data_IF_177059399811
#
_entry.id   IF_177059399811
#
_cell.length_a   1.000
_cell.length_b   1.000
_cell.length_c   1.000
_cell.angle_alpha   90.00
_cell.angle_beta   90.00
_cell.angle_gamma   90.00
#
_symmetry.space_group_name_H-M   'P 1'
#
loop_
_entity.id
_entity.type
_entity.pdbx_description
1 polymer ?
2 polymer ?
3 non-polymer ?
4 non-polymer ?
5 water ?
#
# COMPACT_ATOMS: atom_id res chain seq x y z
N UNK A 3 -11.89 -2.04 6.72
CA UNK A 3 -10.75 -2.13 7.62
C UNK A 3 -10.38 -0.79 8.23
N UNK A 4 -10.07 -0.82 9.53
CA UNK A 4 -9.50 0.34 10.21
C UNK A 4 -8.01 0.40 9.90
N UNK A 5 -7.57 1.51 9.30
CA UNK A 5 -6.15 1.81 9.16
C UNK A 5 -5.73 2.76 10.26
N UNK A 6 -4.61 2.44 10.91
CA UNK A 6 -4.09 3.30 11.96
C UNK A 6 -3.82 4.70 11.40
N UNK A 7 -3.30 4.77 10.17
CA UNK A 7 -3.02 6.08 9.57
C UNK A 7 -4.27 6.94 9.50
N UNK A 8 -5.43 6.33 9.25
CA UNK A 8 -6.66 7.12 9.18
C UNK A 8 -7.15 7.51 10.58
N UNK A 9 -6.93 6.65 11.57
CA UNK A 9 -7.34 7.00 12.93
C UNK A 9 -6.48 8.10 13.51
N UNK A 10 -5.22 8.21 13.08
CA UNK A 10 -4.28 9.14 13.67
C UNK A 10 -4.26 10.51 12.98
N UNK A 11 -4.77 10.61 11.77
CA UNK A 11 -4.75 11.85 11.01
C UNK A 11 -6.18 12.14 10.55
N UNK A 12 -6.74 13.30 10.87
CA UNK A 12 -8.10 13.60 10.40
C UNK A 12 -8.13 13.66 8.88
N UNK A 13 -9.32 13.42 8.33
CA UNK A 13 -9.46 13.30 6.88
C UNK A 13 -8.93 14.54 6.16
N UNK A 14 -9.20 15.72 6.70
CA UNK A 14 -8.82 16.94 5.99
C UNK A 14 -7.30 17.09 5.92
N UNK A 15 -6.58 16.57 6.92
CA UNK A 15 -5.12 16.62 6.86
C UNK A 15 -4.57 15.63 5.85
N UNK A 16 -5.14 14.42 5.81
CA UNK A 16 -4.73 13.44 4.81
C UNK A 16 -5.06 13.93 3.41
N UNK A 17 -6.26 14.48 3.22
CA UNK A 17 -6.69 14.92 1.89
C UNK A 17 -5.78 16.03 1.36
N UNK A 18 -5.38 16.95 2.23
CA UNK A 18 -4.51 18.03 1.78
C UNK A 18 -3.13 17.51 1.44
N UNK A 19 -2.62 16.55 2.21
CA UNK A 19 -1.33 15.95 1.87
C UNK A 19 -1.43 15.15 0.58
N UNK A 20 -2.52 14.40 0.39
CA UNK A 20 -2.68 13.63 -0.84
C UNK A 20 -2.78 14.51 -2.08
N UNK A 21 -3.57 15.59 -1.99
CA UNK A 21 -3.66 16.52 -3.12
C UNK A 21 -2.29 17.11 -3.43
N UNK A 22 -1.57 17.55 -2.40
CA UNK A 22 -0.28 18.19 -2.61
C UNK A 22 0.72 17.23 -3.24
N UNK A 23 0.80 16.00 -2.73
CA UNK A 23 1.80 15.08 -3.25
C UNK A 23 1.45 14.63 -4.66
N UNK A 24 0.15 14.53 -4.97
CA UNK A 24 -0.26 14.14 -6.32
C UNK A 24 0.00 15.26 -7.32
N UNK A 25 -0.18 16.50 -6.90
CA UNK A 25 0.13 17.62 -7.79
C UNK A 25 1.63 17.77 -7.97
N UNK A 26 2.41 17.49 -6.92
CA UNK A 26 3.85 17.67 -7.00
C UNK A 26 4.50 16.57 -7.83
N UNK A 27 3.99 15.33 -7.75
CA UNK A 27 4.57 14.18 -8.44
C UNK A 27 3.48 13.47 -9.22
N UNK A 28 3.09 14.00 -10.37
CA UNK A 28 1.93 13.44 -11.10
C UNK A 28 2.13 12.03 -11.59
N UNK A 29 3.37 11.55 -11.71
CA UNK A 29 3.65 10.20 -12.17
C UNK A 29 3.97 9.26 -11.03
N UNK A 30 3.71 9.67 -9.78
CA UNK A 30 3.81 8.82 -8.61
C UNK A 30 2.46 8.81 -7.89
N UNK A 31 2.24 7.77 -7.09
CA UNK A 31 1.01 7.66 -6.29
C UNK A 31 1.36 7.38 -4.84
N UNK A 32 0.66 8.02 -3.88
CA UNK A 32 0.92 7.76 -2.46
C UNK A 32 0.14 6.55 -1.95
N UNK A 33 0.82 5.68 -1.22
CA UNK A 33 0.27 4.40 -0.81
C UNK A 33 0.53 4.22 0.68
N UNK A 34 -0.51 3.80 1.42
CA UNK A 34 -0.41 3.43 2.82
C UNK A 34 -0.53 1.91 2.90
N UNK A 35 0.44 1.26 3.56
CA UNK A 35 0.46 -0.19 3.70
C UNK A 35 0.47 -0.53 5.18
N UNK A 36 -0.52 -1.31 5.62
CA UNK A 36 -0.60 -1.72 7.02
C UNK A 36 -0.96 -3.18 7.11
N UNK A 37 -0.55 -3.80 8.23
CA UNK A 37 -0.88 -5.19 8.47
C UNK A 37 -2.36 -5.38 8.78
N UNK A 38 -2.97 -6.40 8.18
CA UNK A 38 -4.35 -6.74 8.47
C UNK A 38 -4.49 -7.18 9.92
N UNK A 39 -5.63 -6.89 10.56
CA UNK A 39 -5.82 -7.29 11.96
C UNK A 39 -5.76 -8.80 12.10
N UNK A 40 -5.08 -9.26 13.14
CA UNK A 40 -4.96 -10.67 13.50
C UNK A 40 -4.23 -11.49 12.45
N UNK A 41 -3.57 -10.84 11.49
CA UNK A 41 -2.61 -11.55 10.66
C UNK A 41 -1.44 -12.00 11.52
N UNK A 42 -0.80 -13.10 11.10
CA UNK A 42 0.36 -13.66 11.79
C UNK A 42 1.53 -13.51 10.82
N UNK A 43 2.17 -12.34 10.86
CA UNK A 43 3.21 -12.01 9.91
C UNK A 43 4.03 -10.89 10.51
N UNK A 44 5.29 -10.78 10.07
CA UNK A 44 6.17 -9.78 10.64
C UNK A 44 5.71 -8.37 10.35
N UNK A 45 6.20 -7.45 11.18
CA UNK A 45 5.84 -6.06 11.06
C UNK A 45 6.55 -5.39 9.89
N UNK A 46 5.95 -4.31 9.43
CA UNK A 46 6.48 -3.50 8.34
C UNK A 46 6.96 -2.18 8.92
N UNK A 47 8.22 -1.85 8.66
CA UNK A 47 8.86 -0.72 9.36
C UNK A 47 8.28 0.62 8.92
N UNK A 48 7.93 0.74 7.64
CA UNK A 48 7.38 1.96 7.10
C UNK A 48 6.03 1.70 6.48
N UNK A 49 5.13 2.66 6.61
CA UNK A 49 3.78 2.49 6.09
C UNK A 49 3.45 3.42 4.92
N UNK A 50 4.25 4.46 4.72
CA UNK A 50 3.94 5.54 3.78
C UNK A 50 4.90 5.47 2.61
N UNK A 51 4.38 5.14 1.43
CA UNK A 51 5.20 4.89 0.24
C UNK A 51 4.80 5.86 -0.87
N UNK A 52 5.80 6.38 -1.58
CA UNK A 52 5.56 7.16 -2.78
C UNK A 52 6.08 6.33 -3.96
N UNK A 53 5.16 5.86 -4.80
CA UNK A 53 5.41 4.76 -5.72
C UNK A 53 5.28 5.21 -7.17
N UNK A 54 6.16 4.79 -8.08
CA UNK A 54 5.95 5.13 -9.49
C UNK A 54 4.66 4.51 -10.00
N UNK A 55 3.91 5.29 -10.79
CA UNK A 55 2.66 4.77 -11.33
C UNK A 55 2.87 3.53 -12.18
N UNK A 56 4.04 3.41 -12.83
CA UNK A 56 4.30 2.28 -13.70
C UNK A 56 4.88 1.07 -12.98
N UNK A 57 5.23 1.19 -11.69
CA UNK A 57 5.62 0.02 -10.92
C UNK A 57 4.46 -0.97 -10.87
N UNK A 58 4.76 -2.26 -11.04
CA UNK A 58 3.68 -3.23 -10.94
C UNK A 58 3.45 -3.66 -9.50
N UNK A 59 2.24 -4.19 -9.27
CA UNK A 59 1.90 -4.80 -7.98
C UNK A 59 2.92 -5.88 -7.63
N UNK A 60 3.30 -6.70 -8.60
CA UNK A 60 4.28 -7.73 -8.35
C UNK A 60 5.62 -7.16 -7.91
N UNK A 61 6.05 -6.07 -8.54
CA UNK A 61 7.29 -5.44 -8.10
C UNK A 61 7.16 -4.87 -6.70
N UNK A 62 5.97 -4.37 -6.35
CA UNK A 62 5.74 -3.85 -5.01
C UNK A 62 5.73 -4.97 -3.97
N UNK A 63 5.09 -6.09 -4.31
CA UNK A 63 5.18 -7.29 -3.47
C UNK A 63 6.64 -7.61 -3.14
N UNK A 64 7.50 -7.66 -4.16
CA UNK A 64 8.89 -8.06 -3.95
C UNK A 64 9.56 -7.14 -2.95
N UNK A 65 9.33 -5.84 -3.07
CA UNK A 65 9.96 -4.87 -2.17
C UNK A 65 9.41 -4.98 -0.75
N UNK A 66 8.09 -5.18 -0.62
CA UNK A 66 7.51 -5.26 0.72
C UNK A 66 7.92 -6.54 1.42
N UNK A 67 7.98 -7.66 0.68
CA UNK A 67 8.47 -8.90 1.25
C UNK A 67 9.88 -8.72 1.82
N UNK A 68 10.73 -7.99 1.11
CA UNK A 68 12.10 -7.78 1.59
C UNK A 68 12.12 -6.89 2.82
N UNK A 69 11.25 -5.87 2.88
CA UNK A 69 11.23 -5.01 4.05
C UNK A 69 10.80 -5.76 5.30
N UNK A 70 9.91 -6.75 5.15
CA UNK A 70 9.46 -7.55 6.29
C UNK A 70 10.45 -8.64 6.63
N UNK A 71 11.42 -8.92 5.74
CA UNK A 71 12.40 -9.97 5.92
C UNK A 71 11.74 -11.36 5.88
N UNK A 72 10.82 -11.54 4.96
CA UNK A 72 10.14 -12.82 4.82
C UNK A 72 11.05 -13.83 4.16
N UNK A 73 10.93 -15.08 4.58
CA UNK A 73 11.51 -16.18 3.83
C UNK A 73 10.63 -16.50 2.63
N UNK A 74 11.21 -17.20 1.66
CA UNK A 74 10.51 -17.47 0.40
C UNK A 74 9.19 -18.21 0.65
N UNK A 75 9.20 -19.15 1.59
CA UNK A 75 8.01 -19.95 1.88
C UNK A 75 7.02 -19.23 2.78
N UNK A 76 7.33 -18.02 3.26
CA UNK A 76 6.39 -17.21 4.01
C UNK A 76 5.47 -16.49 3.04
N UNK A 77 4.17 -16.72 3.17
CA UNK A 77 3.21 -16.11 2.24
C UNK A 77 3.01 -14.63 2.55
N UNK A 78 2.67 -13.87 1.50
CA UNK A 78 2.28 -12.47 1.64
C UNK A 78 1.20 -12.18 0.62
N UNK A 79 0.10 -11.58 1.09
CA UNK A 79 -1.00 -11.19 0.21
C UNK A 79 -1.34 -9.73 0.45
N UNK A 80 -1.66 -9.00 -0.62
CA UNK A 80 -2.18 -7.64 -0.55
C UNK A 80 -3.69 -7.66 -0.72
N UNK A 81 -4.38 -6.78 0.03
CA UNK A 81 -5.81 -6.62 -0.13
C UNK A 81 -6.11 -5.14 -0.29
N UNK A 82 -6.92 -4.81 -1.30
CA UNK A 82 -7.49 -3.48 -1.46
C UNK A 82 -9.00 -3.65 -1.44
N UNK A 83 -9.66 -3.09 -0.42
CA UNK A 83 -11.08 -3.32 -0.17
C UNK A 83 -11.41 -4.81 -0.22
N UNK A 84 -10.57 -5.61 0.45
CA UNK A 84 -10.72 -7.05 0.64
C UNK A 84 -10.46 -7.88 -0.62
N UNK A 85 -9.92 -7.27 -1.67
CA UNK A 85 -9.68 -7.96 -2.94
C UNK A 85 -8.17 -8.00 -3.20
N UNK A 86 -7.68 -9.15 -3.65
CA UNK A 86 -6.28 -9.33 -4.01
C UNK A 86 -6.02 -8.81 -5.42
N UNK A 87 -5.14 -7.82 -5.59
CA UNK A 87 -4.90 -7.26 -6.93
C UNK A 87 -4.04 -8.18 -7.78
N UNK A 88 -4.14 -8.07 -9.11
CA UNK A 88 -3.28 -8.87 -9.97
C UNK A 88 -1.85 -8.36 -9.94
N UNK A 89 -0.89 -9.29 -9.98
CA UNK A 89 0.51 -8.90 -9.87
C UNK A 89 0.99 -8.13 -11.09
N UNK A 90 0.36 -8.30 -12.24
CA UNK A 90 0.75 -7.59 -13.46
C UNK A 90 0.12 -6.20 -13.57
N UNK A 91 -0.83 -5.86 -12.72
CA UNK A 91 -1.40 -4.52 -12.74
C UNK A 91 -0.37 -3.50 -12.27
N UNK A 92 -0.46 -2.27 -12.80
CA UNK A 92 0.41 -1.24 -12.27
C UNK A 92 -0.18 -0.62 -11.01
N UNK A 93 0.70 -0.06 -10.19
CA UNK A 93 0.25 0.67 -9.01
C UNK A 93 -0.59 1.87 -9.40
N UNK A 94 -0.31 2.48 -10.55
CA UNK A 94 -1.13 3.58 -11.02
C UNK A 94 -2.54 3.15 -11.36
N UNK A 95 -2.68 1.97 -11.97
CA UNK A 95 -4.02 1.46 -12.27
C UNK A 95 -4.77 1.14 -10.99
N UNK A 96 -4.10 0.48 -10.05
CA UNK A 96 -4.71 0.19 -8.76
C UNK A 96 -5.11 1.46 -8.04
N UNK A 97 -4.27 2.49 -8.12
CA UNK A 97 -4.59 3.76 -7.48
C UNK A 97 -5.80 4.41 -8.14
N UNK A 98 -5.81 4.48 -9.47
CA UNK A 98 -6.94 5.11 -10.16
C UNK A 98 -8.25 4.41 -9.80
N UNK A 99 -8.22 3.09 -9.68
CA UNK A 99 -9.43 2.33 -9.41
C UNK A 99 -9.92 2.52 -7.98
N UNK A 100 -8.99 2.63 -7.03
CA UNK A 100 -9.34 2.39 -5.64
C UNK A 100 -8.83 3.41 -4.63
N UNK A 101 -8.18 4.49 -5.05
CA UNK A 101 -7.73 5.43 -4.05
C UNK A 101 -8.93 6.04 -3.35
N UNK A 102 -8.73 6.40 -2.08
CA UNK A 102 -9.82 6.95 -1.29
C UNK A 102 -9.89 8.47 -1.49
N UNK A 103 -10.86 9.10 -0.82
CA UNK A 103 -11.13 10.52 -1.05
C UNK A 103 -10.05 11.44 -0.52
N UNK A 104 -9.11 10.93 0.28
CA UNK A 104 -7.94 11.69 0.69
C UNK A 104 -6.78 11.57 -0.29
N UNK A 105 -7.01 10.90 -1.42
CA UNK A 105 -6.05 10.71 -2.51
C UNK A 105 -4.93 9.74 -2.14
N UNK A 106 -5.11 8.95 -1.09
CA UNK A 106 -4.22 7.85 -0.77
C UNK A 106 -4.83 6.53 -1.23
N UNK A 107 -3.98 5.60 -1.66
CA UNK A 107 -4.35 4.20 -1.86
C UNK A 107 -3.99 3.43 -0.60
N UNK A 108 -4.91 2.60 -0.12
CA UNK A 108 -4.73 1.84 1.12
C UNK A 108 -4.64 0.35 0.81
N UNK A 109 -3.54 -0.26 1.22
CA UNK A 109 -3.31 -1.70 1.02
C UNK A 109 -3.11 -2.34 2.37
N UNK A 110 -3.85 -3.41 2.63
CA UNK A 110 -3.62 -4.25 3.80
C UNK A 110 -2.80 -5.47 3.36
N UNK A 111 -1.90 -5.91 4.22
CA UNK A 111 -1.14 -7.12 3.92
C UNK A 111 -1.35 -8.16 5.00
N UNK A 112 -1.24 -9.43 4.59
CA UNK A 112 -1.48 -10.55 5.48
C UNK A 112 -0.69 -11.74 5.01
N UNK A 113 -0.54 -12.72 5.90
CA UNK A 113 -0.04 -14.02 5.51
C UNK A 113 -1.12 -14.88 4.88
N UNK A 114 -2.38 -14.50 5.02
CA UNK A 114 -3.53 -15.32 4.64
C UNK A 114 -4.09 -14.90 3.29
N UNK A 115 -4.66 -15.86 2.58
CA UNK A 115 -5.16 -15.66 1.22
C UNK A 115 -6.56 -15.09 1.18
N UNK A 116 -7.20 -14.90 2.33
CA UNK A 116 -8.54 -14.33 2.41
C UNK A 116 -8.55 -13.33 3.55
N UNK A 117 -9.09 -12.14 3.30
CA UNK A 117 -9.12 -11.12 4.34
C UNK A 117 -10.11 -11.50 5.42
N UNK A 118 -9.74 -11.26 6.68
CA UNK A 118 -10.65 -11.49 7.77
C UNK A 118 -10.83 -12.94 8.16
N UNK A 119 -10.09 -13.86 7.55
CA UNK A 119 -10.09 -15.24 7.98
C UNK A 119 -8.76 -15.54 8.66
N UNK B 6 8.37 12.06 5.31
CA UNK B 6 7.91 10.82 5.88
C UNK B 6 7.66 9.77 4.82
N UNK B 7 7.93 10.11 3.57
CA UNK B 7 7.72 9.21 2.44
C UNK B 7 8.91 8.30 2.26
N UNK B 8 8.64 7.01 2.07
CA UNK B 8 9.65 6.10 1.55
C UNK B 8 9.53 6.11 0.03
N UNK B 9 10.60 6.56 -0.65
CA UNK B 9 10.56 6.69 -2.09
C UNK B 9 10.88 5.34 -2.72
N UNK B 10 9.96 4.86 -3.55
CA UNK B 10 10.13 3.60 -4.28
C UNK B 10 10.48 3.93 -5.72
N UNK B 11 11.33 3.11 -6.32
CA UNK B 11 11.74 3.29 -7.71
C UNK B 11 11.53 2.02 -8.50
N UNK B 12 11.40 2.21 -9.82
CA UNK B 12 11.41 1.08 -10.75
C UNK B 12 12.77 0.39 -10.68
N UNK B 13 12.82 -0.95 -10.66
CA UNK B 13 14.07 -1.72 -10.62
C UNK B 13 14.79 -1.72 -11.97
X LIG C 1 -8.03 -3.63 -9.87
X LIG D 1 -16.73 9.93 2.34
X LIG E 1 -8.81 10.26 -8.36
X LIG F 1 1.59 11.14 11.53
X LIG G 1 4.63 6.08 -17.37
X LIG H 1 -9.64 -2.70 -9.42
X LIG I 1 -6.35 -4.20 -11.14
X LIG J 1 0.92 5.64 15.44
X LIG K 1 15.87 -9.12 5.55
X LIG L 1 -7.83 -4.88 -7.45
X LIG L 1 -7.85 -5.96 -8.11
X LIG L 1 -7.88 -3.70 -7.89
X LIG L 1 -7.75 -5.03 -5.89
X LIG M 1 -7.30 22.24 -3.30
X LIG M 1 -6.46 22.70 -2.48
X LIG M 1 -8.55 22.09 -3.16
X LIG M 1 -6.73 21.74 -4.64
X LIG N 1 -13.45 6.82 1.11
X LIG N 1 -14.16 6.21 0.27
X LIG N 1 -12.86 7.93 1.01
X LIG N 1 -13.31 6.08 2.48
X LIG O 1 0.92 -13.64 -4.45
X LIG O 1 0.77 -14.72 -5.10
X LIG O 1 0.29 -13.23 -3.44
X LIG O 1 2.05 -12.71 -4.98
#
# INVERSE_FOLDING_TARGET
GSMKFVYKEEHPFEKRRSEGEKIRKKYPDRVPVIVEKAPKARIGDLDKKKYLVPSDLTVGQFYFLIRKRIHLRAEDALFFFVNNVIPPTSATMGQLYQEHHEEDFFLYIAYSDESVYGL
GSEVDGWLIIDLPDS
ZN ZN
ZN ZN
ZN ZN
ZN ZN
ZN ZN
ZN ZN
ZN ZN
ZN ZN
ZN ZN
ACT C O OXT CH3
ACT C O OXT CH3
ACT C O OXT CH3
ACT C O OXT CH3
#
